data_IF_834644639480
#
_entry.id   IF_834644639480
#
_cell.length_a   1.000
_cell.length_b   1.000
_cell.length_c   1.000
_cell.angle_alpha   90.00
_cell.angle_beta   90.00
_cell.angle_gamma   90.00
#
_symmetry.space_group_name_H-M   'P 1'
#
loop_
_entity.id
_entity.type
_entity.pdbx_description
1 polymer ?
#
# COMPACT_ATOMS: atom_id res chain seq x y z
N UNK A 1 -13.36 -20.34 18.80
CA UNK A 1 -14.10 -21.00 20.05
C UNK A 1 -13.55 -22.67 20.10
N UNK A 2 -12.74 -22.91 21.34
CA UNK A 2 -12.69 -24.25 21.93
C UNK A 2 -13.71 -24.98 22.92
N UNK A 3 -14.48 -26.12 22.26
CA UNK A 3 -15.10 -26.63 23.42
C UNK A 3 -14.73 -28.08 23.74
N UNK A 4 -14.74 -27.77 25.22
CA UNK A 4 -14.22 -29.33 25.94
C UNK A 4 -15.29 -29.71 27.07
N UNK A 5 -15.75 -30.90 26.89
CA UNK A 5 -16.94 -31.65 28.42
C UNK A 5 -18.08 -30.45 28.19
N UNK A 6 -18.38 -29.67 27.53
CA UNK A 6 -19.54 -28.89 27.74
C UNK A 6 -18.90 -27.23 28.12
N UNK A 7 -18.19 -27.16 27.93
CA UNK A 7 -17.35 -25.66 28.62
C UNK A 7 -16.47 -24.79 27.14
N UNK A 8 -17.03 -24.21 26.89
CA UNK A 8 -16.85 -23.27 25.74
C UNK A 8 -15.63 -22.04 26.34
N UNK A 9 -14.43 -22.59 25.69
CA UNK A 9 -12.93 -21.61 25.90
C UNK A 9 -12.93 -20.21 25.18
N UNK A 10 -13.31 -19.32 25.08
CA UNK A 10 -12.79 -18.22 24.49
C UNK A 10 -11.51 -17.79 23.92
N UNK A 11 -10.74 -19.20 23.03
CA UNK A 11 -9.64 -19.21 22.63
C UNK A 11 -9.97 -19.94 20.89
N UNK A 12 -9.33 -19.12 19.70
CA UNK A 12 -8.81 -19.88 18.55
C UNK A 12 -7.64 -19.81 18.39
N UNK A 13 -7.30 -20.12 17.44
CA UNK A 13 -5.60 -20.20 17.38
C UNK A 13 -5.25 -18.91 17.13
N UNK A 14 -6.11 -17.84 16.74
CA UNK A 14 -5.50 -16.57 16.63
C UNK A 14 -5.29 -16.06 18.12
N UNK A 15 -6.61 -16.09 18.65
CA UNK A 15 -6.87 -14.86 20.04
C UNK A 15 -7.17 -16.04 21.15
N UNK A 16 -6.44 -15.63 22.43
CA UNK A 16 -7.50 -16.19 23.59
C UNK A 16 -7.30 -14.96 24.60
N UNK A 17 -8.55 -14.62 24.50
CA UNK A 17 -9.36 -13.93 25.54
C UNK A 17 -8.95 -14.36 27.27
N UNK A 18 -8.42 -13.58 28.15
CA UNK A 18 -8.07 -13.72 29.93
C UNK A 18 -9.26 -12.89 30.20
N UNK A 19 -9.75 -13.48 31.26
CA UNK A 19 -10.21 -12.86 32.33
C UNK A 19 -9.65 -12.65 33.59
N UNK A 20 -9.19 -11.22 33.66
CA UNK A 20 -8.19 -10.81 34.65
C UNK A 20 -8.77 -11.04 36.04
N UNK A 21 -9.52 -11.11 36.13
CA UNK A 21 -10.41 -11.14 37.75
C UNK A 21 -10.24 -9.77 38.72
N UNK A 22 -10.41 -8.38 38.04
CA UNK A 22 -9.43 -7.21 38.17
C UNK A 22 -8.35 -7.40 39.38
N UNK A 23 -7.27 -8.42 38.75
CA UNK A 23 -5.92 -8.27 39.09
C UNK A 23 -5.19 -7.59 38.29
N UNK A 24 -3.48 -7.07 38.35
CA UNK A 24 -2.95 -6.85 37.75
C UNK A 24 -2.09 -8.14 37.43
N UNK A 25 -2.13 -8.97 38.25
CA UNK A 25 -1.04 -10.25 37.93
C UNK A 25 -0.65 -10.93 36.79
N UNK A 26 0.32 -10.38 35.46
CA UNK A 26 0.57 -10.87 34.59
C UNK A 26 0.42 -12.59 34.20
N UNK A 27 0.91 -12.98 35.59
CA UNK A 27 0.86 -14.65 35.23
C UNK A 27 0.08 -15.66 34.89
N UNK A 28 -1.44 -14.79 34.91
CA UNK A 28 -2.85 -15.08 34.49
C UNK A 28 -2.79 -15.57 32.87
N UNK A 29 -3.15 -16.82 32.99
CA UNK A 29 -2.98 -16.80 30.65
C UNK A 29 -3.65 -18.48 30.31
N UNK A 30 -4.76 -18.65 31.01
CA UNK A 30 -5.96 -19.60 31.04
C UNK A 30 -7.23 -19.02 30.38
N UNK A 31 -7.33 -19.16 29.22
CA UNK A 31 -9.12 -19.04 28.32
C UNK A 31 -9.78 -18.48 29.69
N UNK A 32 -11.01 -17.58 29.15
CA UNK A 32 -11.94 -17.24 29.70
C UNK A 32 -12.78 -18.35 29.46
N UNK A 33 -13.45 -18.92 30.02
CA UNK A 33 -14.35 -20.16 29.80
C UNK A 33 -16.12 -20.35 30.45
N UNK A 34 -17.10 -20.57 29.79
CA UNK A 34 -18.28 -20.76 30.39
C UNK A 34 -18.82 -21.70 29.80
N UNK A 35 -20.23 -21.98 30.65
CA UNK A 35 -20.84 -23.52 29.96
C UNK A 35 -21.35 -23.04 28.57
N UNK A 36 -21.15 -24.26 27.88
CA UNK A 36 -21.99 -24.05 26.05
C UNK A 36 -23.23 -23.87 26.31
N UNK A 37 -24.07 -22.21 26.18
CA UNK A 37 -24.95 -22.36 25.47
C UNK A 37 -25.29 -21.20 24.97
N UNK A 38 -25.56 -21.59 23.51
CA UNK A 38 -25.45 -20.78 22.26
C UNK A 38 -24.41 -20.75 21.74
N UNK A 39 -23.76 -20.86 20.45
CA UNK A 39 -22.81 -21.45 19.65
C UNK A 39 -22.15 -20.60 18.83
N UNK A 40 -20.77 -20.71 18.27
CA UNK A 40 -19.87 -19.94 17.40
C UNK A 40 -19.08 -20.56 16.87
N UNK A 41 -18.74 -21.15 15.55
CA UNK A 41 -17.42 -21.58 14.91
C UNK A 41 -17.07 -20.72 14.00
N UNK A 42 -15.48 -20.39 14.54
CA UNK A 42 -14.82 -19.89 13.50
C UNK A 42 -13.31 -20.37 13.24
N UNK A 43 -12.77 -20.60 12.58
CA UNK A 43 -11.62 -21.31 11.78
C UNK A 43 -10.12 -19.92 11.46
N UNK A 44 -9.69 -19.82 12.09
CA UNK A 44 -8.32 -19.08 11.70
C UNK A 44 -6.89 -19.44 12.40
N UNK A 45 -5.74 -19.14 11.76
CA UNK A 45 -4.79 -19.53 12.72
C UNK A 45 -3.75 -18.70 13.95
N UNK A 46 -2.93 -18.95 14.17
CA UNK A 46 -1.55 -18.19 14.87
C UNK A 46 -2.30 -17.33 16.65
N UNK A 47 -1.55 -17.58 17.62
CA UNK A 47 -2.42 -16.56 18.93
C UNK A 47 -1.56 -15.44 19.69
N UNK A 48 -2.06 -14.14 20.20
CA UNK A 48 -2.09 -13.08 20.82
C UNK A 48 -3.14 -12.98 21.95
N UNK A 49 -2.99 -13.12 22.63
CA UNK A 49 -3.59 -12.28 24.51
C UNK A 49 -4.57 -11.13 24.36
N UNK A 50 -5.51 -11.22 24.79
CA UNK A 50 -6.73 -10.32 24.72
C UNK A 50 -7.03 -10.42 26.26
N UNK A 51 -6.57 -9.25 27.32
CA UNK A 51 -6.70 -9.50 28.80
C UNK A 51 -7.40 -8.39 29.20
N UNK A 52 -8.93 -8.80 29.72
CA UNK A 52 -9.75 -7.90 30.28
C UNK A 52 -10.40 -8.15 31.52
N UNK A 53 -11.04 -7.12 31.97
CA UNK A 53 -10.89 -7.03 33.61
C UNK A 53 -10.11 -6.70 34.24
N UNK A 54 -8.67 -6.05 33.34
CA UNK A 54 -7.73 -5.56 33.89
C UNK A 54 -7.27 -4.22 35.54
N UNK A 55 -7.42 -4.48 36.48
CA UNK A 55 -6.94 -3.89 37.74
C UNK A 55 -8.59 -3.64 38.08
N UNK A 56 -8.87 -2.96 38.99
CA UNK A 56 -10.01 -2.12 39.35
C UNK A 56 -10.63 -0.81 39.03
N UNK A 57 -11.36 -0.40 38.93
CA UNK A 57 -11.46 1.16 38.18
C UNK A 57 -10.44 1.77 37.26
N UNK A 58 -9.91 0.71 36.60
CA UNK A 58 -8.62 0.93 35.43
C UNK A 58 -9.30 1.38 34.46
N UNK A 59 -8.51 2.80 34.19
CA UNK A 59 -9.10 3.87 32.76
C UNK A 59 -8.23 3.77 31.44
N UNK A 60 -7.77 2.52 31.44
CA UNK A 60 -6.78 2.49 30.37
C UNK A 60 -6.47 1.60 29.82
N UNK A 61 -6.42 1.37 28.75
CA UNK A 61 -5.83 -0.15 27.58
C UNK A 61 -4.13 0.28 27.41
N UNK A 62 -3.36 -0.76 27.04
CA UNK A 62 -1.98 -1.46 26.59
C UNK A 62 -1.60 -2.21 25.83
N UNK A 63 -0.81 -2.37 25.08
CA UNK A 63 0.14 -3.07 24.54
C UNK A 63 1.42 -3.04 25.62
N UNK A 64 1.51 -4.63 25.76
CA UNK A 64 3.10 -4.82 26.52
C UNK A 64 4.00 -5.17 26.14
N UNK A 65 4.05 -5.58 24.81
CA UNK A 65 5.18 -6.09 23.80
C UNK A 65 4.71 -7.88 23.74
N UNK A 66 3.91 -8.33 24.82
CA UNK A 66 2.94 -9.69 24.41
C UNK A 66 1.85 -9.82 24.86
N UNK A 67 0.98 -8.78 25.30
CA UNK A 67 -0.59 -9.02 25.08
C UNK A 67 -1.47 -7.73 25.47
N UNK A 68 -2.40 -7.33 24.71
CA UNK A 68 -3.40 -6.41 24.72
C UNK A 68 -4.07 -6.56 26.07
N UNK A 69 -4.20 -5.44 26.67
CA UNK A 69 -4.91 -5.16 28.24
C UNK A 69 -5.66 -4.29 28.35
N UNK A 70 -7.05 -4.38 28.86
CA UNK A 70 -8.40 -3.69 28.81
C UNK A 70 -8.19 -3.46 30.13
N UNK A 71 -8.55 -2.33 30.72
CA UNK A 71 -9.34 -2.31 32.06
C UNK A 71 -10.93 -2.02 31.80
N UNK A 72 -11.91 -2.05 33.12
CA UNK A 72 -13.15 -1.64 32.81
C UNK A 72 -13.68 -0.19 33.20
N UNK A 73 -12.95 0.65 33.34
CA UNK A 73 -12.72 2.10 33.56
C UNK A 73 -13.46 2.70 34.55
N UNK A 74 -14.18 3.88 35.11
CA UNK A 74 -15.05 3.79 36.13
C UNK A 74 -16.16 4.47 35.74
N UNK A 75 -16.35 5.54 36.35
CA UNK A 75 -17.74 6.21 36.88
C UNK A 75 -18.25 7.07 35.21
N UNK A 76 -17.40 7.51 34.63
CA UNK A 76 -17.22 8.47 32.97
C UNK A 76 -17.18 7.38 32.16
N UNK A 77 -16.63 6.59 32.21
CA UNK A 77 -15.56 5.54 31.28
C UNK A 77 -15.92 3.90 31.15
N UNK A 78 -17.19 3.57 30.08
CA UNK A 78 -17.47 1.99 29.92
C UNK A 78 -15.78 1.16 29.86
N UNK A 79 -15.84 -0.02 30.06
CA UNK A 79 -14.93 -0.80 29.76
C UNK A 79 -14.14 -0.78 28.24
N UNK A 80 -12.93 -0.64 28.22
CA UNK A 80 -12.24 -0.38 26.87
C UNK A 80 -11.75 -1.13 26.09
N UNK A 81 -13.12 -2.19 25.99
CA UNK A 81 -12.81 -2.89 24.99
C UNK A 81 -13.59 -2.41 23.84
N UNK A 82 -13.46 -1.82 22.78
CA UNK A 82 -14.61 -1.26 21.94
C UNK A 82 -13.18 -1.51 20.69
N UNK A 83 -14.12 -1.67 19.37
CA UNK A 83 -13.15 -2.64 18.79
C UNK A 83 -11.95 -2.16 18.05
N UNK A 84 -11.85 -0.14 17.54
CA UNK A 84 -10.95 0.66 17.69
C UNK A 84 -10.22 0.48 18.54
N UNK A 85 -10.14 0.30 19.77
CA UNK A 85 -9.27 -0.08 20.53
C UNK A 85 -8.52 -1.18 20.76
N UNK A 86 -9.62 -1.87 20.26
CA UNK A 86 -8.92 -3.51 20.16
C UNK A 86 -7.63 -3.66 19.13
N UNK A 87 -7.80 -2.61 18.10
CA UNK A 87 -7.43 -2.69 16.69
C UNK A 87 -6.09 -1.86 17.01
N UNK A 88 -6.24 -0.55 17.44
CA UNK A 88 -5.23 0.12 18.07
C UNK A 88 -3.96 -0.46 19.15
N UNK A 89 -4.30 -1.02 19.99
CA UNK A 89 -3.15 -1.84 21.06
C UNK A 89 -2.21 -3.24 19.86
N UNK A 90 -3.64 -3.58 19.33
CA UNK A 90 -2.82 -4.56 18.37
C UNK A 90 -1.86 -3.99 17.16
N UNK A 91 -2.25 -2.59 16.97
CA UNK A 91 -1.34 -1.81 15.90
C UNK A 91 -0.10 -1.63 16.70
N UNK A 92 0.30 -1.49 17.67
CA UNK A 92 1.19 -1.41 18.39
C UNK A 92 2.23 -2.35 18.08
N UNK A 93 1.74 -3.65 18.35
CA UNK A 93 2.63 -5.08 18.32
C UNK A 93 2.98 -5.50 16.81
N UNK A 94 1.93 -4.48 15.43
CA UNK A 94 2.20 -4.86 14.41
C UNK A 94 3.31 -3.71 14.05
N UNK A 95 3.67 -2.55 14.48
CA UNK A 95 5.08 -1.68 14.57
C UNK A 95 5.68 -2.43 15.41
N UNK A 96 5.80 -2.42 16.02
CA UNK A 96 6.98 -3.48 17.21
C UNK A 96 7.36 -4.61 16.17
N UNK A 97 6.74 -5.62 15.69
CA UNK A 97 7.24 -6.79 15.03
C UNK A 97 7.61 -5.79 13.55
N UNK A 98 7.45 -4.78 12.98
CA UNK A 98 7.72 -4.52 11.73
C UNK A 98 9.43 -3.16 11.99
N UNK A 99 9.11 -2.11 12.22
CA UNK A 99 9.73 -1.30 11.98
C UNK A 99 10.14 -0.89 13.53
N UNK A 100 9.75 -0.80 14.64
CA UNK A 100 10.07 -1.00 16.03
C UNK A 100 9.98 0.41 16.25
N UNK A 101 9.42 1.22 15.65
CA UNK A 101 9.55 3.05 15.73
C UNK A 101 9.06 3.40 17.50
N UNK A 102 10.34 3.53 17.87
CA UNK A 102 10.54 4.50 19.40
C UNK A 102 9.09 4.98 19.85
N UNK A 103 8.76 5.07 20.87
CA UNK A 103 7.46 5.42 21.58
C UNK A 103 7.83 6.48 21.89
N UNK A 104 8.76 7.69 20.88
CA UNK A 104 8.94 9.19 21.55
C UNK A 104 8.84 9.77 20.73
N UNK A 105 8.45 11.38 21.05
CA UNK A 105 8.89 12.03 19.35
C UNK A 105 7.72 12.04 18.81
N UNK A 106 8.10 12.39 16.72
CA UNK A 106 7.71 12.20 15.65
C UNK A 106 7.59 10.94 15.83
N UNK A 107 8.29 9.77 15.71
CA UNK A 107 7.89 8.17 15.60
C UNK A 107 6.94 7.61 16.68
N UNK A 108 6.77 7.83 18.06
CA UNK A 108 5.76 7.81 18.60
C UNK A 108 4.24 8.64 18.17
N UNK A 109 4.62 9.43 17.53
CA UNK A 109 3.10 10.04 16.80
C UNK A 109 2.83 9.47 15.68
N UNK A 110 3.77 8.91 15.06
CA UNK A 110 3.17 7.75 13.78
C UNK A 110 2.96 6.32 14.53
N UNK A 111 3.88 5.92 15.46
CA UNK A 111 3.46 4.51 15.70
C UNK A 111 1.63 4.85 16.88
N UNK A 112 1.56 5.65 16.95
CA UNK A 112 0.13 6.14 17.69
C UNK A 112 -0.75 6.60 16.29
N UNK A 113 -0.63 7.37 15.21
CA UNK A 113 -1.54 7.32 14.00
C UNK A 113 -1.73 5.92 13.64
N UNK A 114 -0.65 5.30 13.25
CA UNK A 114 -0.81 3.98 12.79
C UNK A 114 -1.71 2.65 13.79
N UNK A 115 -1.37 2.50 14.87
CA UNK A 115 -2.60 2.18 15.35
C UNK A 115 -3.74 2.31 15.72
N UNK A 116 -3.97 3.85 15.51
CA UNK A 116 -5.43 4.63 15.22
C UNK A 116 -6.15 4.12 13.39
N UNK A 117 -5.23 4.40 12.80
CA UNK A 117 -5.93 3.53 11.40
C UNK A 117 -5.97 1.94 11.48
N UNK A 118 -5.18 1.32 11.94
CA UNK A 118 -5.75 0.18 11.85
C UNK A 118 -6.64 -0.40 12.89
N UNK A 119 -6.97 0.23 14.07
CA UNK A 119 -8.69 0.68 14.81
C UNK A 119 -9.45 0.80 14.01
N UNK A 120 -9.59 1.98 13.13
CA UNK A 120 -10.66 2.52 12.16
C UNK A 120 -11.06 1.43 11.07
N UNK A 121 -9.71 0.93 10.73
CA UNK A 121 -9.59 -0.53 9.48
C UNK A 121 -10.21 -1.36 10.07
N UNK A 122 -10.32 -2.22 11.76
CA UNK A 122 -10.93 -2.87 12.48
C UNK A 122 -12.47 -3.32 12.16
N UNK A 123 -12.52 -1.47 12.79
CA UNK A 123 -13.93 -1.58 12.94
C UNK A 123 -15.05 -1.09 11.12
N UNK A 124 -14.40 -1.06 10.29
CA UNK A 124 -15.19 -1.31 9.09
C UNK A 124 -14.89 -2.56 8.56
N UNK A 125 -13.69 -3.07 8.70
CA UNK A 125 -14.00 -4.58 8.25
C UNK A 125 -15.19 -5.59 8.64
N UNK A 126 -15.10 -4.90 10.27
CA UNK A 126 -16.42 -5.55 10.51
C UNK A 126 -17.74 -5.34 10.60
N UNK A 127 -18.05 -4.32 9.99
CA UNK A 127 -19.04 -3.45 9.58
C UNK A 127 -19.49 -4.00 8.16
N UNK A 128 -18.48 -4.33 7.35
CA UNK A 128 -18.64 -4.50 5.89
C UNK A 128 -18.88 -6.34 6.30
N UNK A 129 -18.50 -6.96 6.85
CA UNK A 129 -18.80 -8.66 7.00
C UNK A 129 -19.97 -9.06 7.68
N UNK A 130 -20.60 -8.45 8.70
CA UNK A 130 -21.74 -7.90 9.02
C UNK A 130 -23.11 -7.61 8.50
N UNK A 131 -22.94 -6.80 7.30
CA UNK A 131 -23.57 -6.46 5.81
C UNK A 131 -23.49 -7.51 4.95
N UNK A 132 -22.68 -8.23 4.56
CA UNK A 132 -22.41 -9.38 3.57
C UNK A 132 -23.43 -10.36 4.44
N UNK A 133 -22.94 -11.08 5.68
CA UNK A 133 -23.65 -11.81 5.80
C UNK A 133 -25.42 -11.48 6.16
N UNK A 134 -25.87 -10.56 6.51
CA UNK A 134 -27.52 -9.86 6.21
C UNK A 134 -28.04 -10.29 4.47
N UNK A 135 -27.12 -10.57 3.71
CA UNK A 135 -27.13 -10.38 2.11
C UNK A 135 -27.46 -12.25 2.15
N UNK A 136 -26.74 -13.04 2.91
CA UNK A 136 -26.91 -14.42 2.47
C UNK A 136 -28.22 -14.35 3.25
N UNK A 137 -29.45 -14.12 2.44
CA UNK A 137 -30.65 -14.88 2.34
C UNK A 137 -31.53 -14.14 1.22
N UNK A 138 -30.68 -14.67 -0.08
CA UNK A 138 -30.85 -14.63 -1.13
C UNK A 138 -32.08 -15.13 -2.07
N UNK A 139 -33.36 -14.44 -1.60
CA UNK A 139 -34.91 -14.75 -2.37
C UNK A 139 -35.44 -13.78 -3.08
N UNK A 140 -34.95 -12.52 -3.07
CA UNK A 140 -36.14 -11.78 -3.24
C UNK A 140 -35.12 -10.24 -3.63
N UNK A 141 -34.27 -10.13 -3.80
CA UNK A 141 -34.02 -9.15 -5.09
C UNK A 141 -32.91 -9.04 -6.40
N UNK A 142 -33.22 -8.68 -7.40
CA UNK A 142 -32.26 -9.30 -8.81
C UNK A 142 -31.32 -8.00 -8.88
N UNK A 143 -30.60 -7.33 -7.94
CA UNK A 143 -29.45 -6.74 -7.51
C UNK A 143 -28.40 -6.96 -6.73
N UNK A 144 -27.93 -8.27 -6.65
CA UNK A 144 -26.71 -8.29 -5.43
C UNK A 144 -25.87 -8.78 -6.12
N UNK A 145 -24.70 -8.21 -6.23
CA UNK A 145 -22.99 -8.67 -6.92
C UNK A 145 -22.46 -9.86 -5.83
N UNK A 146 -21.99 -10.48 -6.91
CA UNK A 146 -21.08 -11.55 -6.09
C UNK A 146 -19.76 -11.49 -5.78
N UNK A 147 -18.87 -10.45 -5.79
CA UNK A 147 -17.06 -10.61 -6.21
C UNK A 147 -16.89 -9.37 -5.46
N UNK A 148 -15.55 -9.40 -5.14
CA UNK A 148 -14.88 -8.63 -4.48
C UNK A 148 -14.40 -7.06 -5.45
N UNK A 149 -14.74 -7.14 -6.71
CA UNK A 149 -14.46 -5.91 -7.68
C UNK A 149 -15.97 -5.49 -8.05
N UNK A 150 -16.92 -5.63 -7.28
CA UNK A 150 -18.23 -4.55 -7.28
C UNK A 150 -18.39 -3.69 -5.93
N UNK A 151 -17.43 -3.30 -5.28
CA UNK A 151 -17.53 -2.56 -4.29
C UNK A 151 -17.63 -1.08 -4.54
N UNK A 152 -19.07 -0.43 -4.18
CA UNK A 152 -18.84 0.57 -4.43
C UNK A 152 -19.88 1.62 -3.18
N UNK A 153 -18.64 1.88 -1.89
CA UNK A 153 -19.23 2.77 -1.42
C UNK A 153 -16.89 3.22 -1.24
N UNK A 154 -16.27 4.39 -1.91
CA UNK A 154 -15.57 4.64 -2.46
C UNK A 154 -14.37 4.99 -0.92
N UNK A 155 -15.10 5.60 -0.14
CA UNK A 155 -14.65 5.81 1.01
C UNK A 155 -13.82 4.40 2.03
N UNK A 156 -14.59 3.55 1.86
CA UNK A 156 -14.24 2.46 2.99
C UNK A 156 -13.23 1.76 2.38
N UNK A 157 -12.72 1.36 0.88
CA UNK A 157 -11.76 0.89 -0.29
C UNK A 157 -10.56 1.74 -0.06
N UNK A 158 -10.90 2.92 0.00
CA UNK A 158 -9.32 3.80 0.24
C UNK A 158 -8.82 3.51 2.04
N UNK A 159 -9.89 3.56 2.95
CA UNK A 159 -8.77 3.10 3.87
C UNK A 159 -8.12 1.67 4.23
N UNK A 160 -8.26 0.69 3.76
CA UNK A 160 -8.16 -0.69 3.80
C UNK A 160 -6.69 -0.70 3.08
N UNK A 161 -6.74 0.47 1.93
CA UNK A 161 -5.92 0.58 0.95
C UNK A 161 -4.59 1.43 1.37
N UNK A 162 -4.95 2.49 2.27
CA UNK A 162 -4.73 3.29 2.97
C UNK A 162 -3.54 2.28 4.10
N UNK A 163 -4.29 1.50 4.66
CA UNK A 163 -3.51 0.45 5.61
C UNK A 163 -2.45 -0.56 5.19
N UNK A 164 -2.92 -0.88 3.92
CA UNK A 164 -2.14 -2.36 3.40
C UNK A 164 -0.68 -1.87 2.89
N UNK A 165 -0.78 -0.22 2.82
CA UNK A 165 0.44 0.36 1.92
C UNK A 165 1.30 0.80 3.39
N UNK A 166 0.55 1.21 4.10
CA UNK A 166 1.50 1.45 5.84
C UNK A 166 1.89 0.65 6.27
N UNK A 167 1.26 -0.96 6.12
CA UNK A 167 1.94 -2.22 6.26
C UNK A 167 2.92 -2.49 5.86
N UNK A 168 2.87 -2.47 4.12
CA UNK A 168 4.05 -2.33 3.60
C UNK A 168 5.03 -1.67 3.76
N UNK A 169 5.23 -0.62 4.60
CA UNK A 169 6.10 0.78 4.64
C UNK A 169 6.64 0.35 6.20
N UNK A 170 5.90 -0.05 7.07
CA UNK A 170 6.43 -0.49 8.26
C UNK A 170 7.01 -1.33 7.89
N UNK A 171 6.71 -2.84 7.50
CA UNK A 171 7.49 -4.04 6.87
C UNK A 171 8.70 -3.68 6.62
N UNK A 172 9.04 -2.82 5.53
CA UNK A 172 10.17 -2.63 4.95
C UNK A 172 11.04 -1.62 4.66
N UNK A 173 10.32 -0.59 5.11
CA UNK A 173 10.82 0.87 4.93
C UNK A 173 10.99 1.75 6.38
N UNK A 174 10.30 1.51 6.58
CA UNK A 174 10.25 2.62 8.31
C UNK A 174 11.21 1.96 9.09
N UNK A 175 11.59 2.76 9.76
CA UNK A 175 13.00 1.86 11.19
C UNK A 175 12.73 2.53 12.16
N UNK A 176 13.48 2.66 13.11
CA UNK A 176 13.03 2.88 14.59
C UNK A 176 12.91 4.22 15.50
N UNK A 177 13.79 5.04 14.38
CA UNK A 177 13.78 6.65 14.57
C UNK A 177 13.56 7.37 13.54
N UNK A 178 12.88 6.79 12.41
CA UNK A 178 12.24 6.89 11.57
C UNK A 178 11.54 8.75 11.70
N UNK A 179 11.74 9.73 11.03
CA UNK A 179 10.88 10.77 11.54
C UNK A 179 9.68 11.03 10.63
N UNK A 180 9.06 12.26 11.25
CA UNK A 180 7.80 12.23 9.47
C UNK A 180 8.41 12.16 8.19
N UNK A 181 9.68 12.65 7.94
CA UNK A 181 9.57 12.75 6.37
C UNK A 181 10.42 11.59 6.13
N UNK A 182 11.23 10.27 7.02
CA UNK A 182 11.40 8.72 6.57
C UNK A 182 10.27 8.43 6.59
N UNK A 183 9.00 8.67 7.24
CA UNK A 183 8.12 7.58 6.97
C UNK A 183 7.23 7.96 6.14
N UNK A 184 6.87 8.84 5.82
CA UNK A 184 6.25 9.57 4.41
C UNK A 184 7.28 8.54 2.80
N UNK A 185 8.73 9.17 3.50
CA UNK A 185 9.39 8.87 2.15
C UNK A 185 8.96 6.57 1.82
N UNK A 186 9.21 6.37 3.22
CA UNK A 186 9.29 5.04 2.92
C UNK A 186 7.56 4.27 2.33
N UNK A 187 6.36 5.37 2.93
CA UNK A 187 5.15 5.16 3.08
C UNK A 187 5.21 5.47 0.86
N UNK A 188 5.63 6.40 0.08
CA UNK A 188 5.66 6.59 -1.07
C UNK A 188 6.12 5.66 -1.73
N UNK A 189 7.18 5.09 -1.15
CA UNK A 189 7.85 3.53 -2.10
C UNK A 189 7.21 2.67 -2.01
N UNK A 190 6.47 2.33 -0.95
CA UNK A 190 5.05 1.23 -0.67
C UNK A 190 4.20 1.81 -1.59
N UNK A 191 3.84 3.26 -1.86
CA UNK A 191 2.87 2.63 -2.94
C UNK A 191 3.35 2.44 -4.16
N UNK A 192 4.40 2.55 -4.48
CA UNK A 192 5.24 2.59 -6.12
C UNK A 192 5.33 0.68 -6.21
N UNK A 193 5.75 -0.14 -4.97
CA UNK A 193 5.95 -1.55 -4.56
C UNK A 193 4.74 -1.57 -5.27
N UNK A 194 3.68 -1.62 -4.78
CA UNK A 194 2.38 -2.14 -5.02
C UNK A 194 1.78 -1.68 -6.04
N UNK A 195 2.54 -0.81 -6.99
CA UNK A 195 2.15 -0.14 -8.39
C UNK A 195 1.00 0.80 -7.99
N UNK A 196 0.47 1.28 -6.98
CA UNK A 196 -0.24 2.47 -6.50
C UNK A 196 0.26 3.64 -7.68
N UNK A 197 -0.07 4.78 -7.63
CA UNK A 197 0.31 6.23 -7.91
C UNK A 197 0.45 6.97 -6.49
N UNK A 198 1.60 7.31 -6.23
CA UNK A 198 2.29 8.01 -5.03
C UNK A 198 1.33 9.45 -5.36
N UNK A 199 0.79 9.98 -6.05
CA UNK A 199 0.62 11.44 -6.56
C UNK A 199 -0.64 11.83 -5.11
N UNK A 200 -2.05 10.69 -5.08
CA UNK A 200 -2.71 11.15 -3.77
C UNK A 200 -2.20 10.87 -2.26
N UNK A 201 -1.38 10.35 -2.35
CA UNK A 201 -0.48 10.09 -0.97
C UNK A 201 0.50 11.45 -0.73
N UNK A 202 1.36 12.16 -1.33
CA UNK A 202 1.77 13.09 -2.13
C UNK A 202 1.25 14.48 -1.17
N UNK A 203 -0.10 14.18 -2.37
CA UNK A 203 -1.05 15.51 -1.97
C UNK A 203 -1.40 15.15 0.23
N UNK A 204 -2.07 14.26 0.47
CA UNK A 204 -2.24 13.57 1.58
C UNK A 204 -1.51 14.71 2.62
N UNK A 205 -0.14 13.99 2.24
CA UNK A 205 1.06 14.53 3.12
C UNK A 205 1.26 16.46 3.44
N UNK A 206 1.45 16.74 1.93
CA UNK A 206 1.63 18.06 1.77
C UNK A 206 0.56 18.50 2.53
N UNK A 207 -1.27 18.42 2.61
CA UNK A 207 -1.56 18.98 3.13
C UNK A 207 -1.65 19.15 4.84
N UNK A 208 -0.74 18.29 5.10
CA UNK A 208 -1.07 18.03 7.01
C UNK A 208 0.39 18.79 6.70
N UNK A 209 0.69 19.58 5.85
CA UNK A 209 1.92 20.27 6.10
C UNK A 209 3.56 19.41 6.30
N UNK A 210 3.42 17.97 5.59
CA UNK A 210 4.80 17.66 5.76
C UNK A 210 5.21 17.49 3.87
N UNK A 211 6.13 17.81 3.88
CA UNK A 211 7.30 17.97 2.63
C UNK A 211 7.49 16.27 2.06
N UNK A 212 7.03 15.96 0.85
CA UNK A 212 7.29 14.73 0.55
C UNK A 212 8.84 14.70 0.22
N UNK A 213 9.40 13.82 -0.08
CA UNK A 213 10.88 13.38 -0.47
C UNK A 213 10.99 12.86 -1.77
N UNK A 214 11.58 13.05 -2.83
CA UNK A 214 12.12 13.16 -4.25
C UNK A 214 12.24 11.64 -4.28
N UNK A 215 11.29 10.87 -5.01
CA UNK A 215 11.23 9.47 -5.07
C UNK A 215 11.84 8.98 -6.27
N UNK A 216 11.99 10.11 -7.16
CA UNK A 216 12.29 9.97 -8.93
C UNK A 216 13.90 8.76 -8.73
N UNK A 217 14.31 8.58 -8.31
CA UNK A 217 15.60 7.38 -8.38
C UNK A 217 15.09 6.43 -8.47
N UNK A 218 14.07 5.67 -7.03
CA UNK A 218 13.71 4.57 -7.29
C UNK A 218 12.16 4.08 -8.30
N UNK A 219 11.94 4.88 -9.40
CA UNK A 219 10.71 4.75 -10.83
C UNK A 219 12.06 3.31 -11.43
N UNK A 220 11.17 2.64 -11.51
CA UNK A 220 12.21 1.53 -12.19
C UNK A 220 12.30 1.88 -13.43
N UNK A 221 13.84 2.32 -14.21
CA UNK A 221 14.39 2.39 -15.49
C UNK A 221 14.00 1.44 -15.84
N UNK A 222 13.71 2.05 -17.71
CA UNK A 222 13.52 0.94 -18.16
C UNK A 222 14.51 0.69 -19.39
N UNK A 223 15.05 0.26 -19.75
CA UNK A 223 16.23 -0.65 -20.89
C UNK A 223 15.53 -0.14 -22.51
N UNK A 224 16.23 0.49 -22.95
CA UNK A 224 16.31 0.84 -24.35
C UNK A 224 15.75 -0.48 -25.42
N UNK A 225 15.21 -0.37 -25.87
CA UNK A 225 14.84 -1.97 -26.96
C UNK A 225 14.72 -2.95 -26.22
N UNK A 226 14.65 -3.52 -24.56
CA UNK A 226 14.25 -4.28 -23.75
C UNK A 226 12.61 -4.48 -23.47
N UNK A 227 11.74 -5.37 -23.62
CA UNK A 227 10.62 -5.81 -23.36
C UNK A 227 10.94 -6.42 -22.20
N UNK A 228 9.64 -5.68 -21.47
CA UNK A 228 9.06 -6.17 -20.01
C UNK A 228 7.69 -6.93 -19.96
N UNK A 229 7.43 -7.85 -19.48
CA UNK A 229 6.21 -8.52 -19.50
C UNK A 229 5.41 -8.72 -18.10
N UNK A 230 4.30 -9.53 -17.87
CA UNK A 230 3.89 -9.16 -17.27
C UNK A 230 3.71 -8.22 -16.20
N UNK A 231 3.54 -7.31 -16.11
CA UNK A 231 3.08 -5.64 -15.85
C UNK A 231 1.49 -6.47 -15.71
N UNK A 232 1.29 -6.04 -14.85
CA UNK A 232 -0.20 -5.65 -14.28
C UNK A 232 -0.94 -4.01 -14.48
N UNK A 233 -2.19 -3.41 -15.17
CA UNK A 233 -2.44 -2.56 -14.72
C UNK A 233 -3.79 -2.26 -14.72
N UNK A 234 -4.70 -1.59 -14.12
CA UNK A 234 -5.79 -1.33 -13.55
C UNK A 234 -6.42 -0.26 -13.11
N UNK A 235 -7.71 0.61 -12.81
CA UNK A 235 -8.49 1.36 -12.50
C UNK A 235 -7.49 2.21 -10.85
N UNK A 236 -6.85 1.25 -10.41
CA UNK A 236 -6.42 1.08 -9.39
C UNK A 236 -4.29 1.60 -9.18
N UNK A 237 -4.45 0.35 -10.24
CA UNK A 237 -2.70 -0.03 -10.14
C UNK A 237 -2.38 0.35 -11.28
N UNK A 238 -1.71 1.77 -11.71
CA UNK A 238 -1.42 2.50 -12.68
C UNK A 238 0.18 2.93 -12.55
N UNK A 239 1.46 1.93 -13.08
CA UNK A 239 2.52 1.96 -12.93
C UNK A 239 3.22 2.67 -13.62
N UNK A 240 4.19 3.52 -13.07
CA UNK A 240 4.70 4.54 -13.87
C UNK A 240 6.65 3.86 -13.73
N UNK A 241 7.19 4.43 -15.50
CA UNK A 241 8.56 3.87 -15.25
C UNK A 241 9.24 5.43 -15.40
N UNK A 242 10.49 4.68 -15.68
CA UNK A 242 11.63 6.16 -16.20
C UNK A 242 12.51 5.46 -17.26
N UNK A 243 12.21 6.31 -17.89
CA UNK A 243 13.20 6.11 -19.29
C UNK A 243 14.27 7.40 -19.85
N UNK A 244 15.85 7.25 -19.54
CA UNK A 244 16.27 7.99 -20.05
C UNK A 244 17.20 8.24 -21.17
N UNK A 245 17.01 9.13 -22.05
CA UNK A 245 17.87 9.03 -23.11
C UNK A 245 18.88 10.13 -23.24
N UNK A 246 20.16 9.25 -24.13
CA UNK A 246 21.22 10.30 -24.49
C UNK A 246 20.95 11.81 -25.53
N UNK A 247 22.12 12.84 -25.49
CA UNK A 247 21.69 14.16 -25.98
C UNK A 247 22.02 13.93 -27.62
N UNK A 248 21.34 13.24 -28.09
CA UNK A 248 21.56 12.44 -29.38
C UNK A 248 20.09 11.85 -29.94
N UNK A 249 19.31 11.49 -28.73
CA UNK A 249 17.93 10.82 -28.71
C UNK A 249 17.29 11.88 -29.76
N UNK A 250 16.46 11.20 -30.66
CA UNK A 250 15.45 12.21 -31.63
C UNK A 250 13.83 11.74 -31.58
N UNK A 251 13.22 10.58 -31.47
CA UNK A 251 12.33 9.84 -31.32
C UNK A 251 12.25 9.18 -30.28
N UNK A 252 12.00 9.27 -29.34
CA UNK A 252 11.33 8.37 -28.29
C UNK A 252 9.61 7.86 -28.53
N UNK A 253 9.76 6.05 -28.64
CA UNK A 253 8.30 5.44 -28.84
C UNK A 253 8.08 4.22 -27.58
N UNK A 254 7.14 4.82 -26.95
CA UNK A 254 6.49 3.50 -25.50
C UNK A 254 5.46 3.15 -26.67
N UNK A 255 5.90 1.89 -26.21
CA UNK A 255 4.68 0.79 -26.85
C UNK A 255 4.69 -0.30 -25.66
N UNK A 256 3.47 -0.41 -25.76
CA UNK A 256 2.75 -1.15 -24.74
C UNK A 256 1.62 -1.97 -25.72
N UNK A 257 1.26 -3.40 -24.69
CA UNK A 257 0.33 -4.39 -25.39
C UNK A 257 -0.86 -5.37 -24.15
N UNK A 258 -1.61 -5.37 -24.65
CA UNK A 258 -2.23 -6.69 -23.62
C UNK A 258 -3.15 -7.26 -24.72
N UNK A 259 -3.75 -8.62 -24.19
CA UNK A 259 -4.65 -9.34 -25.01
C UNK A 259 -5.98 -9.18 -24.69
N UNK A 260 -5.79 -8.34 -23.82
CA UNK A 260 -7.91 -7.81 -23.18
C UNK A 260 -7.90 -6.59 -23.33
N UNK A 261 -7.10 -5.71 -23.39
CA UNK A 261 -7.31 -4.45 -23.49
C UNK A 261 -6.78 -3.63 -24.27
N UNK A 262 -6.91 -2.00 -24.02
CA UNK A 262 -5.88 -0.74 -24.79
C UNK A 262 -5.18 -0.57 -23.48
N UNK A 263 -4.21 0.16 -23.51
CA UNK A 263 -3.31 0.85 -22.24
C UNK A 263 -3.03 1.89 -23.08
N UNK A 264 -3.45 2.56 -21.77
CA UNK A 264 -3.37 4.34 -22.02
C UNK A 264 -2.14 5.00 -21.59
N UNK A 265 -0.69 5.23 -22.32
CA UNK A 265 0.27 5.72 -21.52
C UNK A 265 0.20 7.39 -21.37
N UNK A 266 0.58 8.12 -20.68
CA UNK A 266 0.80 9.33 -20.67
C UNK A 266 1.94 9.83 -20.03
N UNK A 267 2.77 10.38 -20.86
CA UNK A 267 4.43 10.65 -20.31
C UNK A 267 4.29 12.29 -19.87
N UNK A 268 4.75 12.28 -18.60
CA UNK A 268 5.33 13.72 -18.10
C UNK A 268 6.61 14.26 -18.34
N UNK A 269 6.95 15.09 -17.70
CA UNK A 269 8.01 16.30 -17.95
C UNK A 269 9.01 16.23 -16.47
N UNK A 270 9.73 15.76 -16.50
CA UNK A 270 10.80 15.12 -15.33
C UNK A 270 11.28 15.84 -14.37
N UNK A 271 10.94 16.96 -14.10
CA UNK A 271 11.29 17.91 -13.49
C UNK A 271 9.87 18.11 -12.30
N UNK A 272 8.83 17.98 -12.63
CA UNK A 272 7.59 18.23 -11.50
C UNK A 272 6.48 16.28 -11.26
N UNK A 273 7.09 15.68 -10.20
CA UNK A 273 6.53 15.43 -9.04
C UNK A 273 6.18 16.90 -8.53
N UNK A 274 5.42 17.41 -8.34
CA UNK A 274 5.00 18.37 -7.34
C UNK A 274 3.48 18.77 -7.67
N UNK A 275 2.91 19.28 -7.06
CA UNK A 275 1.46 19.84 -5.86
C UNK A 275 0.49 20.77 -6.60
N UNK A 276 0.77 20.82 -7.99
CA UNK A 276 -0.91 21.72 -8.41
C UNK A 276 -1.64 20.83 -9.38
N UNK A 277 -3.08 21.34 -8.86
CA UNK A 277 -4.21 20.97 -9.11
C UNK A 277 -4.97 20.46 -10.70
N UNK A 278 -4.00 20.03 -11.46
CA UNK A 278 -4.38 20.04 -12.90
C UNK A 278 -3.31 18.70 -13.45
N UNK A 279 -3.75 17.95 -13.22
CA UNK A 279 -3.00 16.41 -13.72
C UNK A 279 -2.35 16.87 -15.46
N UNK A 280 -3.33 16.68 -16.04
CA UNK A 280 -3.57 17.69 -17.55
C UNK A 280 -2.13 18.57 -17.72
N UNK A 281 -2.08 20.00 -17.23
CA UNK A 281 -0.49 20.58 -17.33
C UNK A 281 0.78 20.38 -17.60
N UNK A 282 1.31 19.28 -17.41
CA UNK A 282 2.49 18.34 -17.08
C UNK A 282 2.87 17.23 -17.88
N UNK A 283 1.68 16.93 -19.01
CA UNK A 283 1.50 16.08 -19.56
C UNK A 283 2.19 16.19 -21.45
N UNK A 284 3.44 15.75 -22.02
CA UNK A 284 3.96 16.41 -22.92
C UNK A 284 3.41 15.09 -24.10
N UNK A 285 2.98 14.13 -23.84
CA UNK A 285 2.47 13.51 -24.64
C UNK A 285 1.72 12.59 -24.30
N UNK A 286 0.58 11.84 -24.76
CA UNK A 286 -0.30 10.59 -24.60
C UNK A 286 -1.26 9.78 -25.85
N UNK A 287 -1.36 8.87 -25.27
CA UNK A 287 -2.08 7.62 -26.30
C UNK A 287 -2.14 6.08 -26.08
N UNK A 288 -2.94 5.97 -26.71
CA UNK A 288 -3.23 4.24 -26.84
C UNK A 288 -2.11 3.30 -27.09
N UNK A 289 -1.40 2.51 -26.30
CA UNK A 289 -0.96 1.69 -26.53
C UNK A 289 0.59 2.16 -27.39
N UNK A 290 0.57 3.26 -27.83
CA UNK A 290 1.82 3.44 -28.44
C UNK A 290 1.84 5.31 -28.44
N UNK A 291 3.01 5.60 -27.83
CA UNK A 291 3.22 7.24 -27.91
C UNK A 291 4.73 7.23 -28.44
N UNK A 292 5.04 8.58 -28.60
CA UNK A 292 5.98 8.87 -29.63
C UNK A 292 6.40 10.47 -29.27
N UNK A 293 7.82 10.80 -29.03
CA UNK A 293 8.07 12.29 -28.61
C UNK A 293 8.99 12.46 -29.42
N UNK A 294 9.04 13.48 -30.13
CA UNK A 294 10.05 13.95 -31.27
C UNK A 294 10.99 15.04 -30.23
N UNK A 295 12.12 15.51 -30.97
CA UNK A 295 13.25 16.38 -30.68
C UNK A 295 13.61 15.73 -28.76
N UNK A 296 13.67 14.58 -28.73
CA UNK A 296 13.87 14.31 -27.02
C UNK A 296 15.16 14.38 -26.61
N UNK A 297 16.20 14.60 -27.22
CA UNK A 297 17.40 14.90 -26.82
C UNK A 297 17.95 14.21 -25.42
N UNK A 298 18.85 15.07 -24.17
CA UNK A 298 19.23 14.11 -23.14
C UNK A 298 18.20 14.54 -21.96
N UNK A 299 17.19 13.47 -21.97
CA UNK A 299 16.28 13.56 -20.74
C UNK A 299 15.79 12.73 -19.99
N UNK A 300 15.29 13.15 -18.92
CA UNK A 300 14.51 11.74 -18.06
C UNK A 300 12.69 12.15 -18.89
N UNK A 301 12.22 10.95 -19.09
CA UNK A 301 10.91 10.85 -19.19
C UNK A 301 10.32 10.45 -18.50
N UNK A 302 9.15 9.94 -17.66
CA UNK A 302 8.29 9.82 -16.72
C UNK A 302 6.71 9.48 -17.57
N UNK A 303 6.47 8.29 -17.63
CA UNK A 303 5.62 7.48 -17.93
C UNK A 303 4.42 6.62 -17.10
N UNK A 304 3.45 6.97 -17.17
CA UNK A 304 2.08 5.81 -16.05
C UNK A 304 1.67 5.14 -17.43
N UNK A 305 1.53 4.13 -17.12
CA UNK A 305 0.64 2.90 -17.92
C UNK A 305 -1.01 3.08 -16.93
N UNK A 306 -2.02 3.11 -17.90
CA UNK A 306 -3.14 3.20 -17.39
C UNK A 306 -4.28 2.52 -18.22
N UNK A 307 -5.41 2.18 -18.17
CA UNK A 307 -6.37 1.34 -18.62
C UNK A 307 -7.95 2.46 -18.08
N UNK A 308 -9.09 2.08 -19.25
CA UNK A 308 -10.75 2.72 -19.08
C UNK A 308 -10.86 2.20 -17.29
N UNK A 309 -11.70 2.69 -17.38
CA UNK A 309 -12.26 2.79 -15.68
C UNK A 309 -12.62 0.91 -15.92
N UNK A 310 -12.66 0.71 -14.57
CA UNK A 310 -12.96 -1.08 -14.16
C UNK A 310 -12.64 -2.12 -15.26
N UNK A 311 -11.67 -1.73 -16.14
CA UNK A 311 -10.31 -2.77 -17.09
C UNK A 311 -9.37 -3.04 -16.13
N UNK A 312 -9.09 -4.41 -15.99
CA UNK A 312 -7.75 -5.01 -15.22
C UNK A 312 -7.33 -5.90 -16.14
N UNK A 313 -6.06 -5.51 -16.39
CA UNK A 313 -5.23 -6.15 -17.51
C UNK A 313 -3.89 -6.99 -16.94
N UNK A 314 -4.14 -8.18 -16.80
CA UNK A 314 -2.33 -8.66 -16.54
C UNK A 314 -1.99 -9.16 -17.88
N UNK A 315 -0.82 -8.89 -17.75
CA UNK A 315 0.18 -9.84 -19.09
C UNK A 315 0.64 -8.20 -19.35
N UNK A 316 0.30 -6.86 -19.19
CA UNK A 316 0.87 -6.27 -20.35
C UNK A 316 2.68 -6.16 -20.68
N UNK A 317 2.73 -6.02 -22.30
CA UNK A 317 4.15 -6.13 -22.29
C UNK A 317 4.49 -4.31 -22.58
N UNK A 318 5.69 -4.28 -22.73
CA UNK A 318 6.05 -2.90 -22.10
C UNK A 318 7.24 -2.73 -22.84
N UNK A 319 7.98 -1.88 -24.01
CA UNK A 319 8.82 -1.73 -24.94
C UNK A 319 8.68 0.00 -25.05
N UNK A 320 10.21 0.56 -24.70
CA UNK A 320 10.42 1.65 -24.83
C UNK A 320 11.93 1.89 -26.11
N UNK A 321 11.73 2.62 -26.81
CA UNK A 321 12.69 2.57 -28.04
C UNK A 321 13.28 4.00 -27.76
N UNK A 322 14.53 4.47 -28.89
CA UNK A 322 14.39 5.68 -29.04
C UNK A 322 15.34 5.80 -30.70
N UNK A 323 15.02 6.80 -31.68
CA UNK A 323 16.06 6.99 -32.77
C UNK A 323 16.72 8.00 -32.68
N UNK A 324 17.84 7.95 -33.41
CA UNK A 324 19.15 9.23 -33.18
C UNK A 324 18.62 10.13 -34.45
N UNK A 325 19.22 11.60 -33.52
CA UNK A 325 18.90 12.80 -34.12
C UNK A 325 19.37 12.57 -36.06
N UNK A 326 18.32 13.14 -36.97
CA UNK A 326 19.17 13.48 -38.24
C UNK A 326 20.40 13.99 -38.34
N UNK A 327 20.65 15.22 -37.46
CA UNK A 327 21.69 15.91 -36.92
C UNK A 327 22.91 15.64 -36.67
N UNK A 328 22.84 14.24 -35.66
CA UNK A 328 23.91 13.82 -35.17
C UNK A 328 24.61 13.16 -36.20
N UNK A 329 26.06 13.97 -36.42
CA UNK A 329 27.36 13.53 -36.85
C UNK A 329 27.72 12.84 -35.66
N UNK A 330 28.65 11.69 -36.03
CA UNK A 330 29.61 10.68 -34.82
C UNK A 330 31.04 11.18 -35.16
N UNK A 331 30.82 12.70 -34.96
CA UNK A 331 32.46 12.91 -34.66
C UNK A 331 33.05 12.74 -33.51
N UNK A 332 32.57 12.35 -32.37
CA UNK A 332 33.09 11.48 -31.46
C UNK A 332 33.75 10.45 -31.68
N UNK A 333 35.10 10.51 -31.04
CA UNK A 333 36.59 9.60 -31.26
C UNK A 333 36.03 8.66 -30.31
N UNK A 334 35.21 8.59 -29.38
CA UNK A 334 34.76 8.26 -28.30
C UNK A 334 33.43 6.65 -28.97
N UNK A 335 32.95 7.40 -29.42
CA UNK A 335 31.92 6.23 -30.11
C UNK A 335 32.53 5.47 -31.14
N UNK A 336 33.67 5.93 -31.96
CA UNK A 336 34.27 5.47 -32.89
C UNK A 336 35.20 4.40 -31.74
N UNK A 337 35.33 4.81 -30.80
CA UNK A 337 36.13 3.74 -30.31
C UNK A 337 35.31 1.97 -29.66
N UNK A 338 34.14 2.75 -29.24
CA UNK A 338 33.28 1.83 -28.90
C UNK A 338 32.84 1.08 -30.10
N UNK A 339 32.50 1.54 -30.94
CA UNK A 339 32.08 0.67 -32.29
C UNK A 339 32.80 -0.35 -32.57
N UNK A 340 34.23 0.46 -32.62
CA UNK A 340 35.66 -1.02 -33.52
C UNK A 340 35.84 -1.67 -31.66
N UNK A 341 35.47 -1.78 -30.81
CA UNK A 341 36.26 -2.78 -29.63
C UNK A 341 34.69 -3.85 -30.08
N UNK A 342 33.62 -3.59 -30.48
CA UNK A 342 32.60 -4.70 -30.69
C UNK A 342 32.28 -5.01 -32.12
N UNK A 343 33.23 -4.64 -33.55
CA UNK A 343 33.28 -5.41 -34.44
C UNK A 343 32.69 -4.64 -35.42
N UNK A 344 31.51 -3.57 -35.09
CA UNK A 344 31.14 -3.02 -36.57
C UNK A 344 31.94 -1.91 -36.99
N UNK A 345 31.42 -2.00 -38.81
CA UNK A 345 32.64 -1.90 -39.64
C UNK A 345 32.30 -0.14 -39.52
N UNK A 346 33.28 0.79 -39.83
CA UNK A 346 32.89 2.30 -39.89
C UNK A 346 31.87 2.79 -40.99
N UNK A 347 31.50 1.96 -42.31
CA UNK A 347 30.07 2.10 -42.62
C UNK A 347 28.98 1.45 -41.95
N UNK A 348 28.80 1.19 -41.09
CA UNK A 348 27.70 1.03 -40.20
C UNK A 348 27.35 2.60 -39.51
N UNK A 349 28.29 3.14 -39.29
CA UNK A 349 28.02 4.32 -38.47
C UNK A 349 27.60 5.56 -39.71
#
# INVERSE_FOLDING_TARGET
MRKEDGICYLENEYVKAVDMGSTEFENITEAASFKCQDGYDDQVGKIRYIRVHYGSMFENAFWNGNNCTFGDGEANLYPLTSLDLIGHEIGHGVTEQGSDLMYFGEMGGVNEAFSDMLGETAEEYLRWNDLVHSFERPENDNSSVSHVKDFTTDSNRILILVVELFLHANRMYWHPMASFEDCVCGTLKAAMDLGFSKTPFERGFIDVGITPCDITEYVPVVIANKTYNDINVSADVKPMFRFQTPAWADIVTIQSSSMHGIICIAVQNGNKIETDDDESANTIAEGDSEVSIEDAGAADFFFELSTAENSVLSDVNLRVSYSCAKTFQTDDETVRKFYRAYGFSEESL
#
